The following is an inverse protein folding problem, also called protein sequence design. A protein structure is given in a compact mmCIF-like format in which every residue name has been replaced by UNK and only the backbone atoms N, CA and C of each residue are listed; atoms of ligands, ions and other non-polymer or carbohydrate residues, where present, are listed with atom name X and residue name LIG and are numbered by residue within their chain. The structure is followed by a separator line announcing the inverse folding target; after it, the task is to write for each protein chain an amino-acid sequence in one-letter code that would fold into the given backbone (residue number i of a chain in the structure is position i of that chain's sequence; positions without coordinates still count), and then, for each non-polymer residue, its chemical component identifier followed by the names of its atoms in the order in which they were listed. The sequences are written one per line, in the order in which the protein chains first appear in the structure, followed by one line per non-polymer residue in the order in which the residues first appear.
data_IF_167195665001
#
_entry.id   IF_167195665001
#
_cell.length_a   1.000
_cell.length_b   1.000
_cell.length_c   1.000
_cell.angle_alpha   90.00
_cell.angle_beta   90.00
_cell.angle_gamma   90.00
#
_symmetry.space_group_name_H-M   'P 1'
#
loop_
_entity.id
_entity.type
_entity.pdbx_description
1 polymer ?
#
# COMPACT_ATOMS: atom_id res chain seq x y z
N UNK A 1 24.45 58.44 -8.40
CA UNK A 1 22.80 59.22 -8.03
C UNK A 1 21.89 58.88 -8.57
N UNK A 2 21.15 58.78 -7.61
CA UNK A 2 19.37 58.36 -8.35
C UNK A 2 18.59 59.72 -8.62
N UNK A 3 18.11 59.99 -9.29
CA UNK A 3 17.75 61.11 -9.90
C UNK A 3 16.10 61.36 -9.04
N UNK A 4 15.89 62.20 -8.19
CA UNK A 4 14.87 62.97 -7.29
C UNK A 4 13.61 62.64 -8.30
N UNK A 5 12.29 61.93 -7.63
CA UNK A 5 11.25 61.71 -8.53
C UNK A 5 10.59 63.03 -8.88
N UNK A 6 11.16 64.12 -7.89
CA UNK A 6 10.23 65.11 -8.19
C UNK A 6 11.46 66.41 -9.46
N UNK A 7 11.86 65.92 -9.90
CA UNK A 7 12.69 65.75 -11.33
C UNK A 7 12.20 65.27 -12.57
N UNK A 8 11.29 64.05 -12.37
CA UNK A 8 10.49 63.36 -13.33
C UNK A 8 9.35 63.97 -14.44
N UNK A 9 9.97 64.50 -15.79
CA UNK A 9 8.67 64.91 -16.50
C UNK A 9 7.41 63.95 -16.80
N UNK A 10 6.11 64.13 -16.41
CA UNK A 10 4.60 63.39 -16.92
C UNK A 10 5.04 62.18 -17.83
N UNK A 11 5.61 62.34 -18.83
CA UNK A 11 6.49 61.77 -20.05
C UNK A 11 6.98 60.14 -19.19
N UNK A 12 8.22 61.10 -18.39
CA UNK A 12 9.03 59.99 -17.94
C UNK A 12 8.41 59.03 -16.90
N UNK A 13 7.77 59.42 -16.03
CA UNK A 13 6.29 58.63 -15.27
C UNK A 13 5.78 57.85 -16.36
N UNK A 14 4.93 58.05 -16.74
CA UNK A 14 4.51 56.99 -17.85
C UNK A 14 5.62 55.91 -18.59
N UNK A 15 6.58 56.31 -19.06
CA UNK A 15 7.68 55.36 -19.38
C UNK A 15 7.61 54.46 -18.25
N UNK A 16 7.88 54.75 -17.04
CA UNK A 16 8.27 54.15 -15.80
C UNK A 16 7.07 53.30 -15.98
N UNK A 17 5.54 53.64 -15.42
CA UNK A 17 4.76 52.97 -15.63
C UNK A 17 4.57 51.92 -16.67
N UNK A 18 5.26 52.11 -17.84
CA UNK A 18 4.61 51.75 -19.00
C UNK A 18 5.86 50.11 -18.76
N UNK A 19 7.07 50.82 -18.07
CA UNK A 19 8.25 49.96 -17.33
C UNK A 19 7.62 48.30 -16.96
N UNK A 20 7.41 49.47 -15.54
CA UNK A 20 6.80 48.07 -14.80
C UNK A 20 5.67 47.48 -14.97
N UNK A 21 4.80 47.91 -15.88
CA UNK A 21 3.40 46.75 -16.64
C UNK A 21 4.22 45.86 -17.53
N UNK A 22 5.63 46.11 -17.94
CA UNK A 22 6.27 44.87 -18.70
C UNK A 22 6.97 44.39 -17.59
N UNK A 23 7.83 44.61 -16.55
CA UNK A 23 8.40 43.65 -16.25
C UNK A 23 7.67 43.38 -14.81
N UNK A 24 5.91 43.13 -14.52
CA UNK A 24 4.83 42.65 -14.10
C UNK A 24 4.74 41.70 -14.88
N UNK A 25 4.11 41.82 -16.35
CA UNK A 25 4.06 40.49 -17.09
C UNK A 25 5.01 40.03 -17.35
N UNK A 26 6.36 40.19 -17.64
CA UNK A 26 7.66 39.03 -18.09
C UNK A 26 7.54 38.00 -16.40
N UNK A 27 7.66 38.89 -15.70
CA UNK A 27 7.67 37.90 -13.91
C UNK A 27 6.46 36.72 -14.02
N UNK A 28 5.22 37.58 -14.56
CA UNK A 28 3.92 36.26 -14.64
C UNK A 28 4.01 35.50 -15.41
N UNK A 29 4.57 35.46 -16.95
CA UNK A 29 5.25 34.73 -17.80
C UNK A 29 6.49 34.14 -17.34
N UNK A 30 7.13 33.85 -16.61
CA UNK A 30 8.06 33.39 -16.35
C UNK A 30 7.76 32.72 -14.91
N UNK A 31 6.62 32.67 -14.37
CA UNK A 31 6.31 31.73 -13.54
C UNK A 31 5.39 31.01 -13.90
N UNK A 32 4.88 31.34 -15.17
CA UNK A 32 4.07 30.35 -15.89
C UNK A 32 4.70 29.24 -16.70
N UNK A 33 5.92 30.09 -16.83
CA UNK A 33 6.75 28.94 -17.85
C UNK A 33 7.23 28.09 -17.07
N UNK A 34 7.54 28.13 -15.99
CA UNK A 34 8.34 27.86 -14.60
C UNK A 34 7.01 25.92 -14.60
N UNK A 35 5.83 26.91 -14.38
CA UNK A 35 5.13 25.81 -14.00
C UNK A 35 4.44 24.88 -15.11
N UNK A 36 4.65 25.39 -15.88
CA UNK A 36 4.25 24.50 -17.25
C UNK A 36 5.48 23.66 -17.03
N UNK A 37 6.43 23.60 -17.08
CA UNK A 37 7.82 22.89 -17.35
C UNK A 37 7.72 21.47 -16.46
N UNK A 38 7.37 22.30 -14.81
CA UNK A 38 7.33 21.74 -13.74
C UNK A 38 5.81 19.83 -14.02
N UNK A 39 4.80 20.74 -14.93
CA UNK A 39 3.86 19.87 -15.44
C UNK A 39 4.19 19.20 -16.50
N UNK A 40 4.97 19.46 -17.18
CA UNK A 40 5.13 18.15 -18.03
C UNK A 40 6.48 17.47 -17.53
N UNK A 41 7.31 17.90 -16.49
CA UNK A 41 7.82 16.85 -15.89
C UNK A 41 7.04 15.52 -14.76
N UNK A 42 6.16 16.36 -14.70
CA UNK A 42 4.97 15.39 -13.89
C UNK A 42 3.58 14.60 -14.71
N UNK A 43 3.61 15.28 -15.48
CA UNK A 43 2.28 15.06 -16.11
C UNK A 43 2.42 14.10 -18.12
N UNK A 44 3.80 14.70 -18.42
CA UNK A 44 4.14 14.08 -20.11
C UNK A 44 3.43 14.54 -20.99
N UNK A 45 3.28 15.70 -20.70
CA UNK A 45 2.39 16.19 -22.25
C UNK A 45 2.95 17.49 -22.47
N UNK A 46 3.11 17.23 -23.99
CA UNK A 46 3.97 17.93 -24.71
C UNK A 46 3.78 19.31 -25.43
N UNK A 47 4.30 19.94 -24.37
CA UNK A 47 4.25 21.86 -24.05
C UNK A 47 5.58 22.60 -24.76
N UNK A 48 6.26 21.68 -25.85
CA UNK A 48 7.58 22.28 -26.42
C UNK A 48 7.34 23.17 -26.53
N UNK A 49 6.48 23.77 -27.49
CA UNK A 49 6.06 25.16 -28.20
C UNK A 49 6.07 26.05 -27.55
N UNK A 50 5.42 26.10 -26.71
CA UNK A 50 5.17 27.31 -25.19
C UNK A 50 5.96 27.25 -24.88
N UNK A 51 6.74 26.50 -24.26
CA UNK A 51 8.02 26.85 -23.66
C UNK A 51 9.48 27.75 -24.54
N UNK A 52 9.76 27.23 -25.96
CA UNK A 52 10.27 27.82 -26.66
C UNK A 52 9.80 29.17 -26.76
N UNK A 53 8.28 29.88 -26.69
CA UNK A 53 8.42 31.04 -27.24
C UNK A 53 8.29 31.47 -25.83
N UNK A 54 8.55 31.32 -24.77
CA UNK A 54 8.52 32.11 -23.65
C UNK A 54 9.83 31.87 -23.67
N UNK A 55 10.97 30.68 -23.83
CA UNK A 55 12.88 30.92 -23.98
C UNK A 55 12.96 32.49 -24.96
N UNK A 56 12.32 32.67 -25.92
CA UNK A 56 12.39 34.03 -26.76
C UNK A 56 12.10 35.13 -26.18
N UNK A 57 11.18 35.19 -25.66
CA UNK A 57 10.46 36.85 -25.08
C UNK A 57 11.79 37.04 -23.96
N UNK A 58 12.12 35.31 -23.04
CA UNK A 58 12.74 36.10 -21.58
C UNK A 58 14.29 36.75 -22.42
N UNK A 59 14.78 35.84 -23.04
CA UNK A 59 16.08 35.90 -24.06
C UNK A 59 16.06 37.89 -24.84
N UNK A 60 14.85 38.23 -24.84
CA UNK A 60 14.73 39.80 -25.37
C UNK A 60 14.87 40.86 -25.26
N UNK A 61 14.10 40.34 -23.61
CA UNK A 61 13.72 40.84 -22.20
C UNK A 61 15.04 41.05 -21.49
N UNK A 62 16.45 40.04 -21.17
CA UNK A 62 17.42 39.96 -20.93
C UNK A 62 18.31 41.09 -20.88
N UNK A 63 18.02 41.18 -22.39
CA UNK A 63 19.42 42.30 -23.32
C UNK A 63 19.11 43.54 -22.98
N UNK A 64 17.45 43.63 -22.72
CA UNK A 64 17.65 45.36 -22.29
C UNK A 64 17.56 45.61 -21.27
N UNK A 65 17.96 44.73 -19.86
CA UNK A 65 18.37 44.89 -18.33
C UNK A 65 19.60 44.90 -18.00
N UNK A 66 20.61 45.17 -19.18
CA UNK A 66 21.78 45.31 -18.30
C UNK A 66 22.41 46.95 -17.80
N UNK A 67 21.72 47.04 -16.89
CA UNK A 67 22.23 48.52 -16.04
C UNK A 67 21.34 47.97 -14.93
N UNK A 68 21.56 46.94 -14.03
CA UNK A 68 21.11 47.40 -12.15
C UNK A 68 22.29 46.58 -11.62
N UNK A 69 22.54 46.37 -10.02
CA UNK A 69 23.58 46.23 -9.88
C UNK A 69 23.21 44.94 -9.43
N UNK A 70 24.17 43.61 -9.85
CA UNK A 70 23.73 41.73 -10.21
C UNK A 70 23.53 41.57 -8.78
N UNK A 71 23.93 41.82 -7.85
CA UNK A 71 24.24 41.80 -6.28
C UNK A 71 22.69 41.35 -5.61
N UNK A 72 22.15 43.14 -6.20
CA UNK A 72 20.78 43.12 -5.38
C UNK A 72 19.89 42.31 -5.81
N UNK A 73 19.88 42.41 -7.18
CA UNK A 73 18.87 40.98 -7.82
C UNK A 73 19.24 39.94 -7.59
N UNK A 74 20.38 39.48 -7.30
CA UNK A 74 20.65 37.79 -6.46
C UNK A 74 19.96 37.60 -5.42
N UNK A 75 20.11 39.12 -4.20
CA UNK A 75 19.46 38.65 -3.07
C UNK A 75 17.99 38.35 -3.24
N UNK A 76 16.96 39.40 -4.01
CA UNK A 76 16.25 39.31 -3.97
C UNK A 76 15.01 37.84 -4.93
N UNK A 77 16.06 37.49 -5.33
CA UNK A 77 16.03 36.11 -6.21
C UNK A 77 16.21 34.98 -5.03
N UNK A 78 16.96 34.86 -4.49
CA UNK A 78 17.36 34.05 -3.48
C UNK A 78 16.51 34.00 -2.11
N UNK A 79 15.61 35.06 -2.13
CA UNK A 79 15.01 35.31 -0.66
C UNK A 79 13.31 34.39 -1.51
N UNK A 80 13.34 35.16 -2.51
CA UNK A 80 12.00 34.56 -2.85
C UNK A 80 12.13 32.81 -3.23
N UNK A 81 12.98 32.51 -3.94
CA UNK A 81 13.51 31.01 -3.71
C UNK A 81 12.99 30.52 -2.49
N UNK A 82 13.94 31.10 -1.24
CA UNK A 82 14.06 30.27 -0.22
C UNK A 82 12.62 30.52 0.82
N UNK A 83 11.45 31.31 0.33
CA UNK A 83 10.16 31.11 0.19
C UNK A 83 9.30 30.34 -0.07
N UNK A 84 9.30 30.26 -1.59
CA UNK A 84 8.88 29.08 -2.12
C UNK A 84 9.09 27.76 -2.15
N UNK A 85 10.76 27.82 -1.05
CA UNK A 85 11.12 26.28 -0.61
C UNK A 85 10.80 25.98 0.36
N UNK A 86 10.60 26.76 1.13
CA UNK A 86 9.91 26.37 2.65
C UNK A 86 8.39 26.03 2.63
N UNK A 87 7.72 26.72 0.93
CA UNK A 87 6.05 26.24 1.40
C UNK A 87 6.28 24.95 0.91
N UNK A 88 6.92 24.88 -0.53
CA UNK A 88 6.99 23.43 -0.75
C UNK A 88 7.40 22.48 0.11
N UNK A 89 8.16 22.87 1.08
CA UNK A 89 8.67 21.61 2.04
C UNK A 89 7.53 21.63 3.02
N UNK A 90 7.17 22.16 3.59
CA UNK A 90 5.89 22.33 3.87
C UNK A 90 4.49 21.31 3.73
N UNK A 91 4.63 21.70 1.72
CA UNK A 91 3.30 20.66 1.87
C UNK A 91 3.66 19.23 1.61
N UNK A 92 5.26 19.38 1.39
CA UNK A 92 5.73 17.60 1.11
C UNK A 92 5.73 17.31 2.17
N UNK A 93 5.70 18.08 3.81
CA UNK A 93 5.79 17.46 5.17
C UNK A 93 4.15 16.97 5.32
N UNK A 94 3.00 18.15 4.84
CA UNK A 94 2.01 17.33 5.03
C UNK A 94 1.38 16.06 4.37
N UNK A 95 1.88 16.24 2.95
CA UNK A 95 2.01 15.02 1.98
C UNK A 95 2.40 13.65 2.70
N UNK A 96 3.53 13.68 3.33
CA UNK A 96 4.38 12.78 4.16
C UNK A 96 3.50 12.02 5.09
N UNK A 97 3.01 12.95 6.02
CA UNK A 97 1.90 13.19 7.00
C UNK A 97 0.83 12.02 7.16
N UNK A 98 0.08 12.88 5.92
CA UNK A 98 -0.80 11.46 5.24
C UNK A 98 -0.31 10.23 4.74
N UNK A 99 0.46 10.44 4.17
CA UNK A 99 0.19 8.59 3.31
C UNK A 99 1.21 7.94 4.89
N UNK A 100 1.98 8.56 5.65
CA UNK A 100 2.35 7.63 6.64
C UNK A 100 1.33 7.57 7.95
N UNK A 101 0.00 8.69 8.06
CA UNK A 101 -0.43 8.40 9.62
C UNK A 101 -1.56 7.21 8.31
N UNK A 102 -2.39 8.14 7.62
CA UNK A 102 -3.66 7.93 7.02
C UNK A 102 -3.36 6.36 6.16
N UNK A 103 -2.50 6.24 5.18
CA UNK A 103 -2.40 5.43 4.19
C UNK A 103 -1.86 4.19 4.98
N UNK A 104 -0.90 4.20 5.40
CA UNK A 104 -0.41 2.85 6.39
C UNK A 104 -0.71 2.32 7.22
N UNK A 105 -1.56 3.30 8.01
CA UNK A 105 -2.37 3.29 10.04
C UNK A 105 -3.57 2.45 8.96
N UNK A 106 -4.41 2.73 7.79
CA UNK A 106 -5.34 2.00 7.28
C UNK A 106 -5.17 0.77 6.87
N UNK A 107 -4.25 0.75 5.34
CA UNK A 107 -3.70 -0.72 5.50
C UNK A 107 -3.35 -1.39 6.54
N UNK A 108 -2.43 -1.10 7.68
CA UNK A 108 -2.48 -2.12 8.69
C UNK A 108 -3.35 -2.08 9.76
N UNK A 109 -4.34 -1.80 9.51
CA UNK A 109 -5.45 -2.09 10.34
C UNK A 109 -6.36 -3.01 9.27
N UNK A 110 -6.29 -3.05 8.44
CA UNK A 110 -7.45 -4.23 7.42
C UNK A 110 -6.19 -5.34 7.21
N UNK A 111 -5.23 -5.17 7.49
CA UNK A 111 -4.10 -6.51 7.57
C UNK A 111 -4.09 -7.03 8.91
N UNK A 112 -4.57 -6.55 10.12
CA UNK A 112 -4.41 -7.06 11.07
C UNK A 112 -5.65 -7.38 11.51
N UNK A 113 -7.34 -6.84 10.86
CA UNK A 113 -8.32 -7.06 10.81
C UNK A 113 -8.63 -8.95 9.93
N UNK A 114 -7.63 -8.77 9.33
CA UNK A 114 -7.57 -9.80 8.30
C UNK A 114 -6.58 -10.75 9.18
N UNK A 115 -5.78 -10.85 9.44
CA UNK A 115 -5.16 -11.30 9.93
C UNK A 115 -5.43 -12.10 11.22
N UNK A 116 -6.12 -11.50 12.57
CA UNK A 116 -7.05 -11.75 13.15
C UNK A 116 -8.25 -12.49 12.93
N UNK A 117 -8.66 -12.46 11.83
CA UNK A 117 -10.14 -13.15 11.52
C UNK A 117 -9.53 -14.41 10.42
N UNK A 118 -8.31 -14.85 10.80
CA UNK A 118 -7.79 -15.69 9.84
C UNK A 118 -6.96 -16.97 10.90
N UNK A 119 -6.56 -16.18 11.82
CA UNK A 119 -5.67 -16.86 13.68
C UNK A 119 -7.48 -17.23 14.47
N UNK A 120 -8.51 -16.63 14.25
CA UNK A 120 -9.83 -17.37 15.00
C UNK A 120 -10.37 -18.29 14.27
N UNK A 121 -10.44 -17.91 12.89
CA UNK A 121 -11.00 -19.46 11.87
C UNK A 121 -9.94 -20.59 11.84
N UNK A 122 -8.50 -20.29 11.98
CA UNK A 122 -7.68 -21.46 12.37
C UNK A 122 -8.18 -22.21 13.86
N UNK A 123 -8.00 -21.14 15.18
CA UNK A 123 -8.65 -21.50 16.02
C UNK A 123 -9.64 -22.14 16.33
N UNK A 124 -10.55 -22.11 15.54
CA UNK A 124 -12.38 -22.86 15.40
C UNK A 124 -11.61 -24.74 15.03
N UNK A 125 -10.95 -24.21 13.85
CA UNK A 125 -10.38 -25.51 12.92
C UNK A 125 -9.84 -26.43 13.98
N UNK A 126 -8.99 -26.01 14.10
CA UNK A 126 -8.35 -27.25 15.40
C UNK A 126 -8.83 -27.12 16.46
N UNK A 127 -9.71 -26.45 16.95
CA UNK A 127 -10.52 -27.30 18.21
C UNK A 127 -12.11 -27.98 17.43
N UNK A 128 -12.25 -28.27 16.53
CA UNK A 128 -13.15 -29.26 15.64
C UNK A 128 -12.40 -30.32 15.47
N UNK A 129 -11.22 -30.20 14.60
CA UNK A 129 -9.99 -31.59 14.74
C UNK A 129 -9.76 -32.07 15.83
N UNK A 130 -9.85 -30.77 16.96
CA UNK A 130 -9.47 -32.45 18.50
C UNK A 130 -10.57 -32.70 18.73
N UNK A 131 -11.70 -31.84 18.62
CA UNK A 131 -13.30 -32.79 19.16
C UNK A 131 -13.34 -34.06 18.04
N UNK A 132 -13.31 -34.34 16.51
CA UNK A 132 -12.87 -35.36 16.21
C UNK A 132 -11.91 -36.43 16.61
N UNK A 133 -10.79 -36.07 17.08
CA UNK A 133 -9.62 -36.84 17.49
C UNK A 133 -10.45 -37.84 18.40
N UNK A 134 -10.53 -36.90 19.63
CA UNK A 134 -10.94 -37.28 20.88
C UNK A 134 -12.56 -38.35 20.65
N UNK A 135 -13.58 -37.93 19.46
CA UNK A 135 -14.51 -39.08 19.50
C UNK A 135 -13.86 -39.85 18.24
N UNK A 136 -12.82 -40.36 17.65
CA UNK A 136 -12.51 -41.47 16.82
C UNK A 136 -11.57 -42.57 17.83
N UNK A 137 -11.06 -41.65 18.79
CA UNK A 137 -10.22 -42.59 19.51
C UNK A 137 -11.15 -44.10 20.18
N UNK A 138 -12.37 -43.97 20.89
CA UNK A 138 -13.52 -44.58 21.44
C UNK A 138 -14.22 -45.70 20.54
N UNK A 139 -14.23 -45.00 19.04
CA UNK A 139 -14.87 -45.81 18.13
C UNK A 139 -13.80 -47.00 17.91
N UNK A 140 -12.30 -46.60 17.71
CA UNK A 140 -11.78 -47.35 17.69
C UNK A 140 -11.62 -48.40 18.72
N UNK A 141 -11.72 -48.16 19.53
CA UNK A 141 -11.80 -49.46 20.76
C UNK A 141 -12.74 -50.26 20.69
N UNK A 142 -13.92 -49.50 20.12
CA UNK A 142 -15.27 -50.67 20.13
C UNK A 142 -15.15 -51.15 19.30
N UNK A 143 -14.38 -50.71 17.78
CA UNK A 143 -14.35 -51.93 16.98
C UNK A 143 -13.11 -53.18 16.83
N UNK A 144 -12.46 -52.86 17.95
CA UNK A 144 -11.56 -53.47 18.34
C UNK A 144 -11.96 -55.12 19.28
N UNK A 145 -13.54 -54.33 20.43
CA UNK A 145 -14.33 -54.97 21.10
C UNK A 145 -15.31 -56.06 20.49
N UNK A 146 -15.76 -55.49 19.17
CA UNK A 146 -16.52 -56.11 18.51
C UNK A 146 -16.00 -57.15 17.54
N UNK A 147 -14.68 -56.86 16.88
CA UNK A 147 -14.19 -57.94 15.96
C UNK A 147 -13.86 -59.24 17.08
N UNK A 148 -13.28 -58.55 18.37
CA UNK A 148 -13.10 -59.42 18.96
C UNK A 148 -14.13 -60.70 19.56
N UNK A 149 -15.09 -59.74 19.73
CA UNK A 149 -16.44 -60.55 19.89
C UNK A 149 -17.06 -61.47 19.32
N UNK A 150 -16.95 -61.16 17.91
CA UNK A 150 -17.63 -61.49 16.84
C UNK A 150 -16.50 -63.23 16.64
N UNK A 151 -15.62 -63.05 16.97
CA UNK A 151 -15.02 -64.13 16.75
C UNK A 151 -15.06 -65.12 17.70
N UNK A 152 -15.06 -64.77 19.43
CA UNK A 152 -16.00 -65.62 20.18
C UNK A 152 -17.10 -66.37 20.00
N UNK A 153 -18.01 -65.28 19.15
CA UNK A 153 -19.21 -65.92 18.78
C UNK A 153 -19.41 -66.94 17.57
N UNK A 154 -18.26 -66.83 16.91
CA UNK A 154 -17.99 -67.92 16.28
C UNK A 154 -17.44 -69.18 16.43
N UNK A 155 -16.56 -68.79 17.53
CA UNK A 155 -16.17 -70.05 18.05
C UNK A 155 -16.88 -71.21 19.36
N UNK A 156 -18.07 -70.43 19.90
CA UNK A 156 -19.24 -71.13 20.44
C UNK A 156 -20.19 -71.15 19.17
N UNK A 157 -20.21 -71.31 18.10
CA UNK A 157 -21.22 -71.86 17.04
C UNK A 157 -22.42 -70.82 17.18
N UNK A 158 -22.51 -69.87 17.74
CA UNK A 158 -23.46 -68.48 17.45
C UNK A 158 -23.26 -68.10 16.09
N UNK A 159 -22.86 -68.18 15.39
CA UNK A 159 -22.34 -67.34 14.07
C UNK A 159 -21.87 -68.46 12.74
N UNK A 160 -22.78 -68.78 11.67
CA UNK A 160 -22.42 -69.21 10.57
C UNK A 160 -20.95 -69.19 10.12
N UNK A 161 -20.20 -69.63 9.37
CA UNK A 161 -18.57 -68.88 8.77
C UNK A 161 -18.82 -68.13 7.84
N UNK A 162 -20.08 -67.95 7.10
CA UNK A 162 -20.17 -66.68 5.73
C UNK A 162 -20.59 -65.58 6.62
N UNK A 163 -21.47 -65.53 7.52
CA UNK A 163 -21.20 -64.66 8.35
C UNK A 163 -20.49 -64.25 9.42
N UNK A 164 -19.96 -64.78 9.67
CA UNK A 164 -18.58 -64.44 10.67
C UNK A 164 -17.57 -63.96 9.30
N UNK A 165 -17.61 -64.43 8.16
CA UNK A 165 -16.19 -63.68 7.22
C UNK A 165 -16.98 -62.36 6.55
N UNK A 166 -18.78 -62.49 6.72
CA UNK A 166 -18.77 -60.65 5.97
C UNK A 166 -18.47 -59.82 6.51
N UNK A 167 -18.81 -60.05 8.20
CA UNK A 167 -19.09 -58.93 9.32
C UNK A 167 -17.72 -58.67 9.66
N UNK A 168 -16.71 -59.90 9.43
CA UNK A 168 -15.02 -59.45 9.81
C UNK A 168 -14.84 -58.76 9.15
N UNK A 169 -14.61 -58.86 7.92
CA UNK A 169 -14.63 -58.07 6.68
C UNK A 169 -14.84 -56.77 7.00
N UNK A 170 -16.01 -56.70 6.81
CA UNK A 170 -16.79 -55.15 6.99
C UNK A 170 -16.04 -54.37 8.71
N UNK A 171 -16.29 -55.07 9.70
CA UNK A 171 -15.66 -55.06 10.90
C UNK A 171 -14.26 -53.83 10.76
N UNK A 172 -13.15 -54.66 9.97
CA UNK A 172 -10.91 -54.76 9.62
C UNK A 172 -11.39 -53.72 8.89
N UNK A 173 -12.45 -53.27 8.24
CA UNK A 173 -12.59 -52.13 6.92
C UNK A 173 -12.78 -51.27 7.67
N UNK A 174 -13.85 -50.94 8.65
CA UNK A 174 -14.12 -49.76 9.46
C UNK A 174 -12.99 -49.45 10.34
N UNK A 175 -12.67 -50.42 10.74
CA UNK A 175 -11.50 -49.70 11.79
C UNK A 175 -10.16 -49.45 10.94
N UNK A 176 -9.82 -50.50 9.75
CA UNK A 176 -9.11 -49.66 9.07
C UNK A 176 -8.96 -48.41 8.68
N UNK A 177 -10.51 -47.20 7.90
CA UNK A 177 -10.65 -46.62 8.17
C UNK A 177 -10.43 -45.15 8.99
N UNK A 178 -11.01 -46.03 10.31
CA UNK A 178 -10.95 -45.05 11.56
C UNK A 178 -9.84 -44.31 11.76
N UNK A 179 -8.47 -45.70 12.07
CA UNK A 179 -7.42 -45.57 12.07
C UNK A 179 -6.55 -44.76 11.46
N UNK A 180 -6.72 -44.82 9.88
CA UNK A 180 -5.76 -43.79 9.45
C UNK A 180 -6.85 -42.51 9.22
N UNK A 181 -7.97 -42.28 9.56
CA UNK A 181 -8.71 -40.89 9.82
C UNK A 181 -7.68 -40.56 11.06
N UNK A 182 -8.13 -41.35 11.93
CA UNK A 182 -7.44 -40.73 13.54
C UNK A 182 -5.73 -40.43 12.97
N UNK A 183 -5.16 -41.25 12.52
CA UNK A 183 -3.51 -40.39 11.92
C UNK A 183 -3.68 -39.75 11.33
N UNK A 184 -4.29 -39.05 10.34
CA UNK A 184 -4.53 -37.81 10.03
C UNK A 184 -4.66 -36.73 10.35
N UNK A 185 -5.37 -36.75 11.49
CA UNK A 185 -6.20 -35.63 12.42
C UNK A 185 -4.86 -35.65 13.35
N UNK A 186 -4.02 -36.60 14.03
CA UNK A 186 -2.80 -36.49 14.34
C UNK A 186 -1.85 -35.90 13.98
N UNK A 187 -1.36 -35.97 12.60
CA UNK A 187 -0.50 -35.65 11.71
C UNK A 187 -0.98 -33.70 11.44
N UNK A 188 -1.83 -33.73 11.43
CA UNK A 188 -2.32 -32.00 11.59
C UNK A 188 -2.37 -31.46 12.35
N UNK A 189 -2.68 -31.41 13.34
CA UNK A 189 -2.79 -31.78 14.66
C UNK A 189 -0.76 -31.38 15.09
N UNK A 190 -0.38 -32.47 15.22
CA UNK A 190 0.97 -31.99 15.18
C UNK A 190 2.18 -31.48 14.77
N UNK A 191 1.66 -30.73 13.12
CA UNK A 191 2.30 -29.82 12.12
C UNK A 191 1.99 -28.02 12.76
N UNK A 192 1.08 -28.17 13.41
CA UNK A 192 0.23 -26.69 14.01
C UNK A 192 0.81 -26.36 15.31
N UNK A 193 1.61 -27.38 16.04
CA UNK A 193 2.17 -27.32 16.94
C UNK A 193 3.56 -27.31 17.16
N UNK A 194 4.00 -27.24 15.68
CA UNK A 194 5.61 -26.67 16.37
C UNK A 194 5.76 -25.20 15.28
#
# INVERSE_FOLDING_TARGET
MVPNIEDLTPDAIIKLVEQFKSESRVSKLQEEHELLLVKEEIEGIDKQAEIKKLKQEISSLKRQKSGSSDETNLLIENFENQTILKERLEKLNQKRKTIQVEVYQALKDEYLTELNKLTQDLSVFLKKMEIARQQTQPLIQVLKFQIEELAVRRDVEELSEDDFNARDKELKSDLENKTNFLSALEFILKQVKK
#
